data_IF_247715646762
#
_entry.id   IF_247715646762
#
_cell.length_a   1.000
_cell.length_b   1.000
_cell.length_c   1.000
_cell.angle_alpha   90.00
_cell.angle_beta   90.00
_cell.angle_gamma   90.00
#
_symmetry.space_group_name_H-M   'P 1'
#
loop_
_entity.id
_entity.type
_entity.pdbx_description
1 polymer ?
#
# COMPACT_ATOMS: atom_id res chain seq x y z
N UNK A 1 17.02 -12.78 24.34
CA UNK A 1 16.83 -11.90 23.08
C UNK A 1 18.37 -11.28 22.67
N UNK A 2 19.75 -10.94 23.55
CA UNK A 2 20.40 -10.30 23.28
C UNK A 2 21.46 -11.95 22.84
N UNK A 3 21.18 -12.70 23.31
CA UNK A 3 21.51 -14.12 22.78
C UNK A 3 21.84 -13.99 21.10
N UNK A 4 20.48 -13.98 20.99
CA UNK A 4 20.29 -14.02 19.18
C UNK A 4 21.06 -12.84 18.58
N UNK A 5 20.88 -11.92 18.94
CA UNK A 5 21.90 -10.75 18.56
C UNK A 5 23.12 -10.65 18.34
N UNK A 6 23.65 -11.73 18.93
CA UNK A 6 25.24 -11.77 19.58
C UNK A 6 25.57 -10.54 20.27
N UNK A 7 24.89 -10.10 21.13
CA UNK A 7 25.34 -9.14 21.89
C UNK A 7 26.65 -9.26 22.65
N UNK A 8 27.60 -8.10 22.93
CA UNK A 8 28.66 -8.62 22.89
C UNK A 8 29.71 -9.21 22.16
N UNK A 9 29.78 -9.45 21.40
CA UNK A 9 30.25 -10.24 20.40
C UNK A 9 30.64 -9.41 18.98
N UNK A 10 29.26 -8.78 18.45
CA UNK A 10 29.30 -8.42 16.92
C UNK A 10 28.14 -7.19 17.44
N UNK A 11 27.35 -7.32 17.73
CA UNK A 11 26.67 -5.67 18.63
C UNK A 11 26.52 -5.70 19.64
N UNK A 12 26.81 -3.88 20.08
CA UNK A 12 26.75 -3.52 21.25
C UNK A 12 25.13 -2.81 21.39
N UNK A 13 24.57 -3.21 22.69
CA UNK A 13 22.64 -2.48 22.80
C UNK A 13 23.00 -0.88 23.53
N UNK A 14 22.71 0.14 23.25
CA UNK A 14 22.71 1.49 23.07
C UNK A 14 20.81 1.51 23.55
N UNK A 15 21.14 2.84 24.49
CA UNK A 15 19.83 3.40 24.45
C UNK A 15 19.56 4.13 23.42
N UNK A 16 18.40 4.52 22.72
CA UNK A 16 18.38 5.54 22.37
C UNK A 16 16.90 6.19 21.99
N UNK A 17 16.55 7.30 21.72
CA UNK A 17 15.22 8.03 21.81
C UNK A 17 14.51 7.91 20.40
N UNK A 18 13.78 6.63 20.67
CA UNK A 18 13.15 6.80 19.06
C UNK A 18 11.62 7.51 19.20
N UNK A 19 11.38 8.18 17.93
CA UNK A 19 10.22 9.31 17.74
C UNK A 19 8.81 8.06 17.06
N UNK A 20 8.21 7.88 17.96
CA UNK A 20 6.56 7.44 17.28
C UNK A 20 5.42 8.21 17.94
N UNK A 21 4.43 7.89 17.28
CA UNK A 21 2.82 8.55 16.73
C UNK A 21 2.62 9.13 18.71
N UNK A 22 3.00 8.33 19.35
CA UNK A 22 3.29 8.42 21.11
C UNK A 22 3.78 9.78 21.94
N UNK A 23 5.26 9.72 20.68
CA UNK A 23 6.20 11.03 21.09
C UNK A 23 7.13 10.17 21.11
N UNK A 24 8.08 10.74 21.93
CA UNK A 24 9.63 9.91 22.24
C UNK A 24 9.51 8.71 23.30
N UNK A 25 10.23 7.75 22.58
CA UNK A 25 10.42 6.43 23.64
C UNK A 25 11.47 5.81 23.83
N UNK A 26 11.80 5.73 24.88
CA UNK A 26 13.25 4.96 25.21
C UNK A 26 13.44 3.56 24.39
N UNK A 27 14.19 3.44 23.48
CA UNK A 27 14.76 1.70 22.63
C UNK A 27 16.03 2.00 22.86
N UNK A 28 16.34 0.35 22.55
CA UNK A 28 17.22 -0.22 22.73
C UNK A 28 17.53 -0.42 21.05
N UNK A 29 18.82 0.17 20.44
CA UNK A 29 19.70 0.36 19.20
C UNK A 29 20.41 -0.92 19.49
N UNK A 30 20.70 -2.12 18.38
CA UNK A 30 22.02 -2.81 18.11
C UNK A 30 23.01 -1.82 17.17
N UNK A 31 24.04 -1.99 17.96
CA UNK A 31 25.42 -1.13 17.14
C UNK A 31 26.40 -2.28 16.79
N UNK A 32 26.72 -2.39 15.29
CA UNK A 32 27.42 -3.39 15.17
C UNK A 32 28.84 -2.67 15.48
N UNK A 33 29.79 -3.81 16.24
CA UNK A 33 31.19 -3.28 16.67
C UNK A 33 32.22 -4.42 15.86
N UNK A 34 31.82 -4.63 14.53
CA UNK A 34 32.74 -5.27 13.80
C UNK A 34 33.51 -4.40 12.82
N UNK A 35 34.64 -5.24 12.18
CA UNK A 35 35.44 -4.09 11.16
C UNK A 35 34.34 -4.10 9.98
N UNK A 36 34.19 -2.93 9.40
CA UNK A 36 33.53 -2.53 8.10
C UNK A 36 34.48 -2.35 7.50
N UNK A 37 35.86 -2.34 7.03
CA UNK A 37 36.58 -1.90 6.26
C UNK A 37 36.33 -2.73 5.18
N UNK A 38 35.46 -3.62 4.75
CA UNK A 38 35.59 -4.62 3.71
C UNK A 38 33.90 -4.34 3.33
N UNK A 39 33.02 -3.85 3.82
CA UNK A 39 31.90 -3.21 3.43
C UNK A 39 31.69 -1.94 3.19
N UNK A 40 30.38 -1.56 2.36
CA UNK A 40 30.02 -0.40 1.98
C UNK A 40 29.44 0.30 2.31
N UNK A 41 30.34 1.59 2.62
CA UNK A 41 29.59 1.86 3.96
C UNK A 41 28.04 2.85 2.83
N UNK A 42 27.04 2.05 3.58
CA UNK A 42 25.57 2.61 2.90
C UNK A 42 25.67 3.67 3.64
N UNK A 43 26.26 4.96 2.90
CA UNK A 43 25.79 6.25 3.67
C UNK A 43 24.22 7.01 4.02
N UNK A 44 23.03 6.22 4.27
CA UNK A 44 21.99 6.52 4.96
C UNK A 44 21.30 4.89 4.86
N UNK A 45 20.94 4.58 5.93
CA UNK A 45 19.77 3.36 6.03
C UNK A 45 17.91 4.59 5.28
N UNK A 46 18.21 5.48 4.30
CA UNK A 46 17.53 5.92 3.77
C UNK A 46 17.39 4.93 2.37
N UNK A 47 16.44 3.56 3.51
CA UNK A 47 15.94 3.45 2.36
C UNK A 47 14.44 4.14 2.03
N UNK A 48 14.31 4.62 1.25
CA UNK A 48 13.46 5.89 0.32
C UNK A 48 12.32 5.48 0.37
N UNK A 49 11.33 5.94 1.58
CA UNK A 49 9.81 5.32 2.10
C UNK A 49 9.07 5.99 1.02
N UNK A 50 7.41 5.36 0.89
CA UNK A 50 6.77 6.19 0.64
C UNK A 50 5.13 5.54 0.84
N UNK A 51 4.64 6.02 1.30
CA UNK A 51 2.99 5.77 1.98
C UNK A 51 2.18 5.25 -0.03
N UNK A 52 1.88 3.64 0.00
CA UNK A 52 1.14 3.52 -1.21
C UNK A 52 0.06 3.37 -0.36
N UNK A 53 -1.10 4.34 -0.96
CA UNK A 53 -2.65 4.26 -0.43
C UNK A 53 -3.39 3.41 -1.72
N UNK A 54 -3.63 2.44 -1.33
CA UNK A 54 -4.88 1.54 -1.54
C UNK A 54 -6.56 2.12 -1.46
N UNK A 55 -6.97 2.31 -2.45
CA UNK A 55 -8.61 2.22 -1.88
C UNK A 55 -9.57 0.98 -3.04
N UNK A 56 -8.88 0.45 -3.44
CA UNK A 56 -9.60 -0.99 -4.11
C UNK A 56 -9.30 -2.17 -3.13
N UNK A 57 -9.04 -3.38 -4.16
CA UNK A 57 -8.76 -4.85 -3.26
C UNK A 57 -7.50 -4.66 -2.67
N UNK A 58 -6.78 -3.69 -2.62
CA UNK A 58 -5.80 -4.03 -1.70
C UNK A 58 -5.82 -3.06 -0.89
N UNK A 59 -7.12 -2.25 -0.29
CA UNK A 59 -7.16 -1.96 1.43
C UNK A 59 -7.60 -3.64 2.19
N UNK A 60 -7.38 -4.94 1.69
CA UNK A 60 -7.52 -5.76 2.10
C UNK A 60 -6.01 -6.35 2.10
N UNK A 61 -5.35 -6.50 3.72
CA UNK A 61 -3.81 -6.57 3.90
C UNK A 61 -3.82 -7.71 3.08
N UNK A 62 -3.73 -8.97 3.06
CA UNK A 62 -3.92 -10.42 2.66
C UNK A 62 -3.89 -10.25 0.88
N UNK A 63 -4.52 -9.68 0.41
CA UNK A 63 -4.72 -9.10 -0.80
C UNK A 63 -3.40 -8.34 -1.18
N UNK A 64 -3.10 -7.26 -0.78
CA UNK A 64 -2.46 -6.36 -0.82
C UNK A 64 -0.61 -7.63 -0.67
N UNK A 65 -0.42 -7.88 0.32
CA UNK A 65 0.74 -9.04 0.80
C UNK A 65 0.83 -9.77 -0.62
N UNK A 66 0.02 -10.51 -1.63
CA UNK A 66 0.38 -11.41 -2.37
C UNK A 66 1.16 -10.35 -3.87
N UNK A 67 1.27 -9.05 -3.87
CA UNK A 67 1.97 -8.34 -4.77
C UNK A 67 3.21 -7.92 -3.94
N UNK A 68 3.37 -8.33 -2.78
CA UNK A 68 5.32 -8.00 -2.45
C UNK A 68 5.42 -9.30 -1.95
N UNK A 69 4.87 -10.30 -1.56
CA UNK A 69 5.24 -11.81 -1.19
C UNK A 69 5.07 -12.85 -2.13
N UNK A 70 4.31 -12.11 -3.07
CA UNK A 70 4.00 -13.19 -4.30
C UNK A 70 2.77 -13.92 -3.96
N UNK A 71 2.20 -14.54 -4.82
CA UNK A 71 1.13 -15.96 -4.50
C UNK A 71 -0.31 -15.56 -5.46
N UNK A 72 -1.66 -16.19 -4.80
CA UNK A 72 -2.46 -15.50 -5.46
C UNK A 72 -4.06 -15.46 -4.63
N UNK A 73 -4.53 -14.49 -4.59
CA UNK A 73 -5.60 -14.42 -3.59
C UNK A 73 -7.08 -14.70 -3.82
N UNK A 74 -7.43 -15.71 -3.38
CA UNK A 74 -8.54 -16.91 -3.68
C UNK A 74 -8.72 -17.41 -4.78
N UNK A 75 -7.65 -17.66 -5.48
CA UNK A 75 -7.46 -18.19 -6.97
C UNK A 75 -7.15 -17.28 -8.10
N UNK A 76 -7.03 -15.87 -7.60
CA UNK A 76 -6.83 -14.91 -8.60
C UNK A 76 -5.46 -15.46 -9.48
N UNK A 77 -5.12 -14.08 -9.92
CA UNK A 77 -3.92 -14.60 -10.90
C UNK A 77 -2.76 -14.67 -9.94
N UNK A 78 -1.65 -15.31 -10.25
CA UNK A 78 -0.48 -15.43 -9.82
C UNK A 78 0.22 -14.39 -9.59
N UNK A 79 0.70 -13.72 -8.59
CA UNK A 79 1.65 -12.62 -8.26
C UNK A 79 3.43 -13.05 -8.56
N UNK A 80 4.29 -12.75 -8.97
CA UNK A 80 5.68 -12.86 -8.53
C UNK A 80 5.86 -12.15 -7.64
N UNK A 81 7.03 -12.87 -6.23
CA UNK A 81 7.14 -11.69 -5.37
C UNK A 81 7.83 -10.33 -5.92
N UNK A 82 8.02 -9.61 -5.07
CA UNK A 82 9.04 -8.30 -4.76
C UNK A 82 10.51 -8.79 -4.41
N UNK A 83 11.46 -8.04 -5.10
CA UNK A 83 12.74 -8.78 -4.84
C UNK A 83 13.20 -8.41 -3.08
N UNK A 84 12.13 -7.03 -2.50
CA UNK A 84 12.09 -7.12 -0.90
C UNK A 84 10.64 -7.12 -0.80
N UNK A 85 10.68 -8.80 -0.09
CA UNK A 85 9.18 -8.99 0.14
C UNK A 85 8.86 -8.81 1.80
N UNK A 86 9.44 -7.33 2.10
CA UNK A 86 9.55 -7.18 3.90
C UNK A 86 8.30 -6.60 3.59
N UNK A 87 7.37 -7.04 5.08
CA UNK A 87 5.91 -6.28 5.24
C UNK A 87 6.06 -4.77 5.12
N UNK A 88 5.24 -3.92 5.14
CA UNK A 88 5.09 -3.40 5.26
C UNK A 88 5.17 -2.61 6.49
N UNK A 89 6.09 -1.20 7.18
CA UNK A 89 6.10 -1.08 7.99
C UNK A 89 5.36 -0.43 9.02
N UNK A 90 4.39 0.74 8.48
CA UNK A 90 3.35 1.11 9.53
C UNK A 90 2.04 0.70 8.14
N UNK A 91 1.05 0.50 8.67
CA UNK A 91 -0.23 0.64 8.07
C UNK A 91 -1.42 1.43 8.59
N UNK A 92 -2.06 2.46 7.96
CA UNK A 92 -2.80 3.68 8.80
C UNK A 92 -3.86 3.72 7.57
N UNK A 93 -5.54 4.05 8.11
CA UNK A 93 -6.39 4.79 7.17
C UNK A 93 -6.40 6.21 6.64
N UNK A 94 -6.82 6.58 5.73
CA UNK A 94 -6.43 7.54 5.16
C UNK A 94 -8.25 7.84 4.24
N UNK A 95 -8.57 9.40 4.21
CA UNK A 95 -9.68 9.81 3.15
C UNK A 95 -8.83 10.25 2.11
N UNK A 96 -9.15 9.98 1.07
CA UNK A 96 -8.45 10.54 -0.74
C UNK A 96 -9.93 11.52 -0.46
N UNK A 97 -9.24 12.71 -1.01
CA UNK A 97 -10.46 14.22 -1.90
C UNK A 97 -10.77 14.16 -2.81
N UNK A 98 -11.40 13.00 -3.20
CA UNK A 98 -11.61 12.07 -4.79
C UNK A 98 -12.65 10.97 -4.16
N UNK A 99 -13.68 11.27 -5.36
CA UNK A 99 -14.82 10.13 -5.82
C UNK A 99 -14.04 8.54 -5.71
N UNK A 100 -14.18 7.77 -5.85
CA UNK A 100 -13.85 6.55 -6.47
C UNK A 100 -15.40 5.67 -7.33
N UNK A 101 -15.21 5.23 -7.93
CA UNK A 101 -15.68 4.96 -9.15
C UNK A 101 -15.58 3.36 -9.84
N UNK A 102 -16.53 2.53 -9.82
CA UNK A 102 -16.08 1.40 -10.88
C UNK A 102 -15.87 1.58 -12.25
N UNK A 103 -14.87 1.40 -12.81
CA UNK A 103 -14.15 1.39 -14.65
C UNK A 103 -13.47 0.33 -15.10
N UNK A 104 -13.05 0.26 -16.41
CA UNK A 104 -12.68 -1.24 -17.35
C UNK A 104 -13.09 -1.87 -16.99
N UNK A 105 -13.32 -3.18 -17.52
CA UNK A 105 -13.29 -4.72 -17.53
C UNK A 105 -11.88 -5.45 -16.80
N UNK A 106 -11.56 -5.74 -15.48
CA UNK A 106 -10.66 -6.42 -15.35
C UNK A 106 -10.84 -7.63 -15.69
N UNK A 107 -10.23 -8.58 -16.11
CA UNK A 107 -10.30 -9.82 -16.29
C UNK A 107 -9.96 -10.88 -15.52
N UNK A 108 -8.73 -10.24 -13.95
CA UNK A 108 -8.80 -11.07 -13.13
C UNK A 108 -9.94 -10.95 -12.11
N UNK A 109 -10.75 -10.24 -11.85
CA UNK A 109 -11.70 -10.18 -10.92
C UNK A 109 -12.70 -10.22 -12.70
N UNK A 110 -13.16 -10.61 -13.32
CA UNK A 110 -14.45 -10.68 -14.61
C UNK A 110 -15.42 -9.11 -14.04
N UNK A 111 -15.05 -8.07 -13.86
CA UNK A 111 -15.99 -6.94 -13.75
C UNK A 111 -14.93 -5.95 -13.43
N UNK A 112 -15.80 -4.68 -13.31
CA UNK A 112 -15.57 -3.42 -13.34
C UNK A 112 -14.64 -3.47 -11.78
N UNK A 113 -13.51 -2.55 -12.03
CA UNK A 113 -12.57 -2.26 -10.92
C UNK A 113 -12.44 -0.86 -10.29
N UNK A 114 -11.90 -0.53 -9.19
CA UNK A 114 -11.84 0.78 -8.76
C UNK A 114 -11.33 1.59 -9.33
N UNK A 115 -11.28 2.84 -9.33
CA UNK A 115 -10.54 4.32 -10.40
C UNK A 115 -11.43 5.62 -9.18
N UNK A 116 -10.53 6.17 -9.02
CA UNK A 116 -10.57 7.74 -8.45
C UNK A 116 -10.29 8.70 -9.85
N UNK A 117 -12.10 9.67 -9.16
CA UNK A 117 -12.07 10.70 -10.05
C UNK A 117 -11.67 12.08 -10.00
N UNK A 118 -10.72 12.31 -10.30
CA UNK A 118 -9.39 13.23 -10.15
C UNK A 118 -9.64 14.63 -10.49
N UNK A 119 -10.93 14.85 -11.60
CA UNK A 119 -12.11 15.53 -11.70
C UNK A 119 -12.26 16.68 -10.84
N UNK A 120 -13.30 16.15 -9.68
CA UNK A 120 -13.71 16.60 -8.87
C UNK A 120 -13.79 16.13 -7.74
N UNK A 121 -13.88 17.39 -6.86
CA UNK A 121 -13.79 16.83 -5.64
C UNK A 121 -14.85 15.85 -5.08
N UNK A 122 -14.14 14.77 -3.81
CA UNK A 122 -15.17 13.73 -3.14
C UNK A 122 -14.34 13.49 -2.14
N UNK A 123 -14.98 11.50 -1.91
CA UNK A 123 -14.59 11.38 -0.90
C UNK A 123 -14.62 9.79 -1.05
N UNK A 124 -13.35 9.25 -0.81
CA UNK A 124 -13.07 7.80 -0.80
C UNK A 124 -12.02 7.37 0.48
N UNK A 125 -12.02 6.07 0.91
CA UNK A 125 -11.41 5.25 2.07
C UNK A 125 -10.55 4.88 1.36
N UNK A 126 -9.08 4.75 2.49
CA UNK A 126 -7.85 4.14 1.62
C UNK A 126 -7.32 3.75 2.83
N UNK A 127 -6.86 2.74 2.39
CA UNK A 127 -5.40 1.68 3.53
C UNK A 127 -3.87 2.04 2.78
N UNK A 128 -3.09 3.28 3.91
CA UNK A 128 -1.91 3.26 3.40
C UNK A 128 -0.86 2.31 3.71
N UNK A 129 -0.05 1.90 3.10
CA UNK A 129 1.15 0.97 3.43
C UNK A 129 1.94 1.70 3.46
N UNK A 130 3.03 2.04 4.42
CA UNK A 130 4.50 2.46 4.69
C UNK A 130 5.66 1.59 4.17
N UNK A 131 5.98 1.65 2.76
CA UNK A 131 7.12 0.93 1.85
C UNK A 131 7.48 1.51 1.31
N UNK A 132 8.91 0.23 0.64
CA UNK A 132 10.12 1.17 0.49
C UNK A 132 9.51 1.53 -1.36
N UNK A 133 10.42 2.58 -1.81
CA UNK A 133 10.31 3.07 -2.96
C UNK A 133 10.30 1.36 -3.88
N UNK A 134 10.79 0.57 -4.01
CA UNK A 134 11.32 -0.36 -4.64
C UNK A 134 9.91 -1.30 -4.74
N UNK A 135 9.60 -1.81 -3.71
CA UNK A 135 8.40 -2.20 -3.27
C UNK A 135 6.98 -1.13 -4.45
N UNK A 136 6.83 -0.13 -4.17
CA UNK A 136 6.17 1.27 -4.95
C UNK A 136 6.23 0.92 -6.35
N UNK A 137 7.21 0.85 -6.98
CA UNK A 137 7.40 0.55 -7.92
C UNK A 137 7.29 -1.00 -8.71
N UNK A 138 7.32 -1.76 -8.00
CA UNK A 138 6.13 -2.74 -8.31
C UNK A 138 5.41 -3.15 -7.95
N UNK A 139 4.76 -2.64 -7.00
CA UNK A 139 3.52 -2.64 -7.17
C UNK A 139 2.61 -1.94 -8.04
N UNK A 140 3.15 -0.69 -8.50
CA UNK A 140 2.80 0.32 -10.26
C UNK A 140 2.84 -0.21 -10.95
N UNK A 141 3.16 -1.59 -11.26
CA UNK A 141 3.67 -2.92 -12.31
C UNK A 141 2.44 -3.96 -11.90
N UNK A 142 2.64 -4.34 -11.09
CA UNK A 142 1.22 -5.23 -10.61
C UNK A 142 0.01 -4.57 -11.23
N UNK A 143 -0.27 -3.68 -10.94
CA UNK A 143 -1.51 -2.98 -11.12
C UNK A 143 -1.37 -2.60 -12.74
N UNK A 144 -0.34 -2.20 -13.52
CA UNK A 144 -0.72 -2.26 -14.64
C UNK A 144 -0.25 -3.83 -15.70
N UNK A 145 -0.21 -4.79 -15.35
CA UNK A 145 -0.09 -5.73 -16.01
C UNK A 145 1.47 -6.46 -16.17
N UNK A 146 2.25 -5.21 -15.43
CA UNK A 146 3.80 -5.57 -15.70
C UNK A 146 4.62 -4.44 -16.40
N UNK A 147 3.18 -3.65 -16.95
CA UNK A 147 4.05 -2.10 -17.53
C UNK A 147 4.04 -1.27 -16.50
N UNK A 148 5.04 -0.03 -16.67
CA UNK A 148 4.88 0.84 -16.02
C UNK A 148 3.52 2.01 -15.96
N UNK A 149 3.30 3.05 -15.32
CA UNK A 149 1.83 3.09 -15.19
C UNK A 149 1.97 4.45 -16.71
N UNK A 150 2.95 5.29 -16.81
CA UNK A 150 3.19 5.90 -17.97
C UNK A 150 3.10 4.81 -19.71
N UNK A 151 3.49 3.87 -19.69
CA UNK A 151 3.54 2.68 -20.36
C UNK A 151 2.15 2.30 -20.80
N UNK A 152 1.43 2.55 -19.78
CA UNK A 152 -0.11 1.64 -19.92
C UNK A 152 -1.42 2.85 -20.21
N UNK A 153 -1.89 3.17 -20.96
CA UNK A 153 -2.78 4.67 -21.30
C UNK A 153 -3.99 3.81 -21.00
N UNK A 154 -4.59 3.20 -20.72
CA UNK A 154 -5.45 2.12 -20.72
C UNK A 154 -6.22 2.16 -19.55
N UNK A 155 -4.98 2.13 -18.71
CA UNK A 155 -4.60 1.45 -16.73
C UNK A 155 -4.96 2.39 -15.94
N UNK A 156 -4.14 2.22 -15.08
CA UNK A 156 -3.62 3.46 -14.23
C UNK A 156 -2.42 3.56 -13.91
N UNK A 157 -2.39 4.88 -15.27
CA UNK A 157 -1.49 5.38 -16.10
C UNK A 157 -1.27 6.39 -15.15
N UNK A 158 -1.77 7.28 -13.93
CA UNK A 158 -1.23 8.34 -12.87
C UNK A 158 -1.20 7.47 -11.67
N UNK A 159 0.01 8.30 -11.70
CA UNK A 159 0.48 8.70 -9.91
C UNK A 159 0.07 9.70 -9.10
N UNK A 160 -1.10 10.05 -8.35
CA UNK A 160 -1.32 10.67 -7.90
C UNK A 160 -0.79 10.99 -6.21
N UNK A 161 0.06 12.05 -6.10
CA UNK A 161 0.41 12.57 -4.87
C UNK A 161 -0.51 13.51 -4.27
N UNK A 162 -0.92 12.98 -2.73
CA UNK A 162 -1.94 13.56 -1.92
C UNK A 162 -1.73 13.69 -1.21
N UNK A 163 0.37 14.57 -1.27
CA UNK A 163 0.87 15.40 -0.20
C UNK A 163 2.06 14.49 0.86
N UNK A 164 1.80 14.39 2.34
CA UNK A 164 2.34 13.94 3.21
C UNK A 164 1.76 13.64 4.53
N UNK A 165 2.50 12.40 4.70
CA UNK A 165 1.79 11.72 6.16
C UNK A 165 3.28 11.51 6.63
N UNK A 166 3.44 11.87 8.31
CA UNK A 166 4.94 11.17 8.91
C UNK A 166 6.65 11.74 8.16
N UNK A 167 6.67 12.85 7.39
CA UNK A 167 7.75 12.53 6.44
C UNK A 167 7.65 11.96 5.56
N UNK A 168 6.77 11.14 5.00
CA UNK A 168 7.44 10.84 3.59
C UNK A 168 6.05 11.04 2.73
N UNK A 169 5.90 10.96 1.41
CA UNK A 169 4.92 11.12 0.35
C UNK A 169 4.35 10.74 0.28
N UNK A 170 2.57 10.36 0.38
CA UNK A 170 1.68 9.89 0.31
C UNK A 170 1.01 9.51 -1.22
N UNK A 171 1.14 8.67 -1.90
CA UNK A 171 0.60 8.49 -3.19
C UNK A 171 -0.44 7.03 -3.20
N UNK A 172 -1.23 7.38 -4.48
CA UNK A 172 -1.94 6.69 -5.57
C UNK A 172 -1.96 6.77 -6.37
N UNK A 173 -2.90 5.39 -7.40
CA UNK A 173 -2.40 4.91 -9.15
C UNK A 173 -4.33 5.26 -9.40
N UNK A 174 -4.71 5.86 -10.46
CA UNK A 174 -5.68 5.70 -10.91
C UNK A 174 -5.45 6.13 -12.60
N UNK A 175 -6.27 6.63 -13.12
CA UNK A 175 -6.41 6.60 -14.45
C UNK A 175 -6.41 8.45 -14.63
N UNK A 176 -5.45 8.98 -15.52
CA UNK A 176 -5.75 10.53 -15.73
C UNK A 176 -6.94 10.62 -16.98
N UNK A 177 -7.71 9.99 -17.07
CA UNK A 177 -9.30 10.19 -17.77
C UNK A 177 -10.03 9.03 -17.25
N UNK A 178 -11.42 9.49 -16.70
CA UNK A 178 -12.53 9.16 -16.60
C UNK A 178 -12.56 7.45 -17.47
N UNK A 179 -12.75 6.34 -16.98
CA UNK A 179 -13.11 5.19 -17.50
C UNK A 179 -14.47 5.08 -17.66
N UNK A 180 -14.48 3.77 -19.00
CA UNK A 180 -16.06 3.17 -19.12
C UNK A 180 -16.14 2.62 -17.99
N UNK A 181 -17.56 3.18 -17.60
CA UNK A 181 -18.53 2.58 -16.57
C UNK A 181 -18.30 0.62 -16.53
N UNK A 182 -18.01 -0.02 -15.84
CA UNK A 182 -18.09 -1.63 -15.46
C UNK A 182 -18.72 -1.74 -14.36
N UNK A 183 -20.11 -2.28 -14.21
CA UNK A 183 -20.48 -2.94 -13.04
C UNK A 183 -19.43 -3.97 -12.18
N UNK A 184 -19.17 -3.80 -11.14
CA UNK A 184 -18.24 -4.48 -10.09
C UNK A 184 -19.25 -5.66 -10.02
N UNK A 185 -18.19 -6.84 -9.86
CA UNK A 185 -18.85 -8.20 -9.40
C UNK A 185 -19.03 -7.79 -7.61
N UNK A 186 -19.83 -9.47 -7.45
CA UNK A 186 -20.22 -9.19 -5.82
C UNK A 186 -19.10 -10.20 -5.38
N UNK A 187 -18.30 -10.44 -5.52
CA UNK A 187 -16.74 -11.09 -5.18
C UNK A 187 -16.03 -9.96 -5.05
N UNK A 188 -15.96 -9.42 -6.44
CA UNK A 188 -15.16 -7.74 -6.04
C UNK A 188 -15.37 -6.82 -4.75
N UNK A 189 -16.96 -6.41 -4.33
CA UNK A 189 -17.46 -5.69 -3.80
C UNK A 189 -17.43 -6.52 -2.19
N UNK A 190 -17.43 -7.70 -2.33
CA UNK A 190 -17.29 -8.39 -1.10
C UNK A 190 -15.54 -8.17 -0.38
N UNK A 191 -14.40 -7.88 -1.33
CA UNK A 191 -13.21 -7.71 -1.01
C UNK A 191 -13.43 -6.36 -0.52
N UNK A 192 -13.96 -5.28 -1.33
CA UNK A 192 -13.76 -4.05 -0.82
C UNK A 192 -14.31 -3.88 0.53
N UNK A 193 -15.51 -4.64 0.80
CA UNK A 193 -16.32 -5.18 2.16
C UNK A 193 -15.53 -5.06 3.03
N UNK A 194 -14.53 -6.72 2.93
CA UNK A 194 -13.86 -7.20 3.97
C UNK A 194 -12.73 -6.39 4.32
N UNK A 195 -12.18 -5.19 3.30
CA UNK A 195 -11.52 -4.05 3.50
C UNK A 195 -11.28 -3.47 4.71
N UNK A 196 -12.60 -2.33 3.97
CA UNK A 196 -13.08 -1.75 4.86
C UNK A 196 -13.70 -2.12 6.57
N UNK A 197 -14.58 -3.00 6.66
CA UNK A 197 -15.09 -3.97 7.59
C UNK A 197 -13.32 -3.75 9.24
N UNK A 198 -12.38 -4.55 8.28
CA UNK A 198 -11.16 -4.46 8.53
C UNK A 198 -10.43 -3.27 9.53
N UNK A 199 -10.44 -2.31 8.52
CA UNK A 199 -9.78 -0.94 8.77
C UNK A 199 -10.69 0.16 9.20
N UNK A 200 -11.65 0.31 9.28
CA UNK A 200 -12.64 0.89 9.61
C UNK A 200 -13.58 0.06 10.82
N UNK A 201 -12.90 0.38 11.62
CA UNK A 201 -13.98 -0.69 12.82
C UNK A 201 -15.18 0.59 13.45
N UNK A 202 -14.87 1.77 13.21
CA UNK A 202 -16.13 2.70 13.66
C UNK A 202 -16.97 2.50 12.28
N UNK A 203 -17.32 2.26 11.16
CA UNK A 203 -17.94 2.47 10.31
C UNK A 203 -19.10 1.19 10.37
N UNK A 204 -20.70 1.18 10.63
CA UNK A 204 -21.91 0.59 10.43
C UNK A 204 -21.65 0.10 9.21
N UNK A 205 -21.93 -1.52 9.28
CA UNK A 205 -22.28 -1.95 7.64
C UNK A 205 -23.11 -1.42 6.65
N UNK A 206 -23.83 -0.54 7.47
CA UNK A 206 -24.51 0.14 6.68
C UNK A 206 -24.35 1.78 5.81
N UNK A 207 -23.23 2.01 6.73
CA UNK A 207 -22.17 3.41 5.93
C UNK A 207 -21.24 2.58 5.00
N UNK A 208 -21.11 0.96 5.26
CA UNK A 208 -20.10 0.66 4.18
C UNK A 208 -21.14 0.33 2.90
N UNK A 209 -21.92 -0.15 3.07
CA UNK A 209 -23.12 -0.51 1.99
C UNK A 209 -23.77 0.84 1.25
N UNK A 210 -23.55 1.69 1.70
CA UNK A 210 -24.16 3.37 1.34
C UNK A 210 -23.08 3.86 0.39
N UNK A 211 -21.81 4.05 0.97
CA UNK A 211 -20.77 4.11 0.83
C UNK A 211 -20.17 3.50 -1.00
N UNK A 212 -20.37 2.19 -1.01
CA UNK A 212 -19.97 1.07 -2.05
C UNK A 212 -21.31 1.40 -3.22
N UNK A 213 -22.37 1.56 -3.22
CA UNK A 213 -23.76 1.94 -3.92
C UNK A 213 -23.51 3.21 -3.85
N UNK A 214 -22.99 4.23 -2.76
CA UNK A 214 -22.86 5.44 -3.95
C UNK A 214 -21.52 5.49 -4.70
N UNK A 215 -20.95 4.45 -5.11
CA UNK A 215 -19.42 4.18 -6.34
C UNK A 215 -20.04 3.71 -7.22
N UNK A 216 -21.45 2.99 -7.47
CA UNK A 216 -21.90 2.32 -8.67
C UNK A 216 -22.73 3.11 -9.64
N UNK A 217 -22.40 3.43 -10.92
CA UNK A 217 -23.16 4.43 -11.27
C UNK A 217 -24.58 4.14 -12.00
#
# INVERSE_FOLDING_TARGET
MDILEGEGRLYERRCAMAACEEGLILSYVYVYMGDLSSHEIISSWNRDYVWYVSYGSNMLYERFMTYIEGGSYKGSREHPPCDDASSPLIVRTVEIPYGMYFGNYSSSWNCGVSFLDTSNKGKAYGVAYLITKEQFEHVCRRENAGSKPEDNPNWYNEIIDLGEMDGFRLKTLTNSTIRDYYEPSEDYLNTLRDGLEKNYPEMSDKEIEDYLNGCIR
#
